data_IF_813572691364
#
_entry.id   IF_813572691364
#
_cell.length_a   1.000
_cell.length_b   1.000
_cell.length_c   1.000
_cell.angle_alpha   90.00
_cell.angle_beta   90.00
_cell.angle_gamma   90.00
#
_symmetry.space_group_name_H-M   'P 1'
#
loop_
_entity.id
_entity.type
_entity.pdbx_description
1 polymer ?
#
# COMPACT_ATOMS: atom_id res chain seq x y z
N UNK A 1 -55.31 79.16 23.25
CA UNK A 1 -55.10 78.07 22.57
C UNK A 1 -52.89 78.36 22.64
N UNK A 2 -52.45 76.96 22.27
CA UNK A 2 -50.94 76.63 21.66
C UNK A 2 -49.82 77.73 22.45
N UNK A 3 -48.67 76.48 23.41
CA UNK A 3 -47.61 76.35 23.23
C UNK A 3 -47.08 75.39 22.37
N UNK A 4 -45.86 75.18 21.45
CA UNK A 4 -45.31 74.58 22.00
C UNK A 4 -43.74 75.12 20.97
N UNK A 5 -42.49 74.50 21.96
CA UNK A 5 -41.48 73.85 21.52
C UNK A 5 -40.54 74.08 22.17
N UNK A 6 -40.16 72.14 22.73
CA UNK A 6 -38.75 71.94 22.08
C UNK A 6 -38.00 71.62 23.53
N UNK A 7 -37.62 70.49 23.97
CA UNK A 7 -36.98 70.18 24.58
C UNK A 7 -36.12 68.82 24.00
N UNK A 8 -34.96 68.95 23.83
CA UNK A 8 -33.87 67.73 22.98
C UNK A 8 -34.25 66.72 23.73
N UNK A 9 -34.26 65.40 22.91
CA UNK A 9 -33.85 64.03 23.34
C UNK A 9 -32.67 63.46 23.33
N UNK A 10 -31.63 63.37 24.79
CA UNK A 10 -30.52 63.12 24.55
C UNK A 10 -30.55 61.56 25.26
N UNK A 11 -31.17 60.57 25.14
CA UNK A 11 -31.16 59.89 25.90
C UNK A 11 -30.57 58.67 25.39
N UNK A 12 -30.38 58.47 23.96
CA UNK A 12 -30.18 57.09 23.00
C UNK A 12 -28.94 56.83 22.60
N UNK A 13 -27.77 57.34 22.91
CA UNK A 13 -26.67 57.40 22.59
C UNK A 13 -26.11 56.32 23.84
N UNK A 14 -26.00 56.40 24.95
CA UNK A 14 -25.25 55.52 25.87
C UNK A 14 -25.81 54.61 26.30
N UNK A 15 -27.02 54.33 26.09
CA UNK A 15 -27.27 52.77 26.28
C UNK A 15 -27.40 51.93 25.16
N UNK A 16 -26.90 52.28 23.82
CA UNK A 16 -26.44 51.86 22.68
C UNK A 16 -25.06 51.64 22.80
N UNK A 17 -24.07 52.42 22.69
CA UNK A 17 -22.85 52.00 23.44
C UNK A 17 -22.71 50.66 24.52
N UNK A 18 -23.09 50.78 25.39
CA UNK A 18 -23.28 49.87 26.70
C UNK A 18 -24.07 48.31 26.56
N UNK A 19 -24.97 48.19 25.25
CA UNK A 19 -25.29 47.46 24.62
C UNK A 19 -24.12 47.01 23.62
N UNK A 20 -23.22 47.44 22.87
CA UNK A 20 -22.34 47.08 22.10
C UNK A 20 -21.63 46.52 22.73
N UNK A 21 -21.08 47.19 23.77
CA UNK A 21 -19.73 46.46 24.65
C UNK A 21 -20.42 45.08 25.45
N UNK A 22 -21.48 44.67 25.93
CA UNK A 22 -21.75 43.83 26.00
C UNK A 22 -21.75 42.79 25.80
N UNK A 23 -22.33 42.91 24.41
CA UNK A 23 -22.33 41.77 23.13
C UNK A 23 -21.06 41.74 22.18
N UNK A 24 -19.98 42.98 22.42
CA UNK A 24 -18.48 42.23 22.44
C UNK A 24 -18.28 41.33 23.14
N UNK A 25 -18.47 42.01 24.89
CA UNK A 25 -17.70 40.59 25.94
C UNK A 25 -18.86 39.33 25.63
N UNK A 26 -19.96 39.25 25.24
CA UNK A 26 -20.34 37.91 25.13
C UNK A 26 -20.07 37.19 23.63
N UNK A 27 -19.50 37.99 22.89
CA UNK A 27 -18.59 37.48 22.06
C UNK A 27 -17.31 36.94 21.96
N UNK A 28 -16.51 37.79 22.36
CA UNK A 28 -15.08 37.10 23.21
C UNK A 28 -14.82 35.71 24.07
N UNK A 29 -16.67 35.48 24.86
CA UNK A 29 -16.58 34.91 25.98
C UNK A 29 -16.63 33.36 25.03
N UNK A 30 -17.33 33.64 24.13
CA UNK A 30 -18.29 32.25 23.10
C UNK A 30 -16.67 32.34 22.20
N UNK A 31 -16.27 32.90 21.94
CA UNK A 31 -14.91 32.56 21.22
C UNK A 31 -13.82 32.06 21.71
N UNK A 32 -13.61 32.17 22.61
CA UNK A 32 -12.71 31.68 23.99
C UNK A 32 -12.92 30.27 24.14
N UNK A 33 -14.71 29.77 24.65
CA UNK A 33 -14.92 28.78 24.56
C UNK A 33 -15.23 27.86 23.57
N UNK A 34 -15.18 28.19 22.23
CA UNK A 34 -14.82 27.25 20.40
C UNK A 34 -13.48 27.42 20.99
N UNK A 35 -12.82 28.06 21.50
CA UNK A 35 -11.23 28.01 20.76
C UNK A 35 -10.91 26.73 22.39
N UNK A 36 -11.74 26.42 23.09
CA UNK A 36 -10.99 25.49 24.18
C UNK A 36 -11.53 24.16 23.67
N UNK A 37 -12.71 24.50 23.33
CA UNK A 37 -13.17 22.90 22.21
C UNK A 37 -12.68 22.87 20.96
N UNK A 38 -12.07 23.72 20.36
CA UNK A 38 -11.23 23.37 18.94
C UNK A 38 -9.84 22.62 19.52
N UNK A 39 -8.98 23.24 20.36
CA UNK A 39 -7.91 22.43 21.14
C UNK A 39 -8.30 21.29 21.83
N UNK A 40 -9.17 20.96 22.37
CA UNK A 40 -9.51 19.50 23.12
C UNK A 40 -9.88 18.96 21.87
N UNK A 41 -10.61 18.91 20.72
CA UNK A 41 -10.87 18.32 19.89
C UNK A 41 -9.41 17.97 18.82
N UNK A 42 -8.16 18.48 18.66
CA UNK A 42 -7.53 18.69 18.10
C UNK A 42 -6.14 17.78 18.85
N UNK A 43 -6.48 17.58 20.26
CA UNK A 43 -5.85 16.95 21.33
C UNK A 43 -6.25 15.65 21.00
N UNK A 44 -7.66 15.55 21.44
CA UNK A 44 -8.21 14.40 21.01
C UNK A 44 -7.73 13.59 19.72
N UNK A 45 -8.06 14.24 18.29
CA UNK A 45 -8.12 13.71 17.29
C UNK A 45 -6.19 13.56 17.05
N UNK A 46 -5.37 14.32 17.63
CA UNK A 46 -4.04 14.15 18.03
C UNK A 46 -3.91 12.70 18.59
N UNK A 47 -4.28 12.40 19.93
CA UNK A 47 -5.08 11.39 20.74
C UNK A 47 -4.48 9.87 19.90
N UNK A 48 -6.23 10.21 19.20
CA UNK A 48 -6.30 9.25 17.93
C UNK A 48 -5.27 8.71 16.84
N UNK A 49 -4.77 10.16 16.39
CA UNK A 49 -4.13 9.34 15.48
C UNK A 49 -2.51 9.44 15.63
N UNK A 50 -2.31 9.15 17.20
CA UNK A 50 -0.58 9.06 17.73
C UNK A 50 -0.80 7.77 18.45
N UNK A 51 -1.87 7.06 18.99
CA UNK A 51 -1.98 5.89 18.72
C UNK A 51 -1.59 4.57 17.65
N UNK A 52 -1.00 3.30 18.53
CA UNK A 52 -0.55 2.26 17.40
C UNK A 52 -2.20 1.77 16.96
N UNK A 53 -1.84 2.41 15.74
CA UNK A 53 -3.42 2.12 14.48
C UNK A 53 -3.33 0.57 14.12
N UNK A 54 -4.18 0.20 14.30
CA UNK A 54 -4.15 -1.51 14.82
C UNK A 54 -3.93 -2.50 13.24
N UNK A 55 -3.62 -3.23 13.46
CA UNK A 55 -3.41 -4.11 12.70
C UNK A 55 -4.67 -5.16 11.69
N UNK A 56 -4.86 -4.74 10.61
CA UNK A 56 -5.76 -5.01 10.01
C UNK A 56 -5.96 -6.13 8.84
N UNK A 57 -4.32 -6.51 8.34
CA UNK A 57 -4.16 -7.33 7.31
C UNK A 57 -3.49 -8.61 7.68
N UNK A 58 -3.23 -9.75 7.17
CA UNK A 58 -4.15 -10.42 6.18
C UNK A 58 -5.52 -9.96 7.00
N UNK A 59 -6.90 -10.13 6.69
CA UNK A 59 -8.41 -10.53 6.99
C UNK A 59 -8.58 -11.73 7.13
N UNK A 60 -7.81 -12.35 8.02
CA UNK A 60 -8.74 -13.99 8.51
C UNK A 60 -9.94 -13.59 9.23
N UNK A 61 -10.80 -14.89 9.05
CA UNK A 61 -11.83 -15.62 9.34
C UNK A 61 -11.57 -15.75 10.81
N UNK A 62 -12.37 -15.61 12.13
CA UNK A 62 -12.25 -15.62 12.86
C UNK A 62 -11.74 -17.19 13.56
N UNK A 63 -11.82 -18.33 12.32
CA UNK A 63 -11.90 -19.10 13.00
C UNK A 63 -10.37 -19.86 12.47
N UNK A 64 -9.56 -19.14 11.70
CA UNK A 64 -8.20 -18.51 11.80
C UNK A 64 -7.16 -18.60 13.00
N UNK A 65 -6.42 -19.46 13.67
CA UNK A 65 -5.34 -19.22 14.78
C UNK A 65 -4.80 -17.63 14.65
N UNK A 66 -4.28 -16.94 13.16
CA UNK A 66 -3.37 -15.85 12.73
C UNK A 66 -4.02 -15.17 13.26
N UNK A 67 -3.95 -14.01 13.25
CA UNK A 67 -4.36 -12.89 14.14
C UNK A 67 -3.66 -12.00 12.54
N UNK A 68 -4.34 -10.62 12.19
CA UNK A 68 -3.69 -9.82 11.34
C UNK A 68 -2.64 -9.44 12.01
N UNK A 69 -1.54 -9.33 11.44
CA UNK A 69 0.18 -8.62 11.65
C UNK A 69 0.41 -7.56 11.12
N UNK A 70 -0.43 -7.40 9.98
CA UNK A 70 -0.28 -6.33 9.86
C UNK A 70 -0.84 -4.86 9.00
N UNK A 71 -0.68 -3.63 9.69
CA UNK A 71 -1.45 -2.27 8.71
C UNK A 71 -1.48 -2.43 7.22
N UNK A 72 -2.75 -2.33 6.74
CA UNK A 72 -2.59 -2.13 5.57
C UNK A 72 -3.99 -1.32 5.10
N UNK A 73 -3.58 -0.26 4.83
CA UNK A 73 -5.09 1.26 5.16
C UNK A 73 -4.40 2.25 4.10
N UNK A 74 -4.96 1.93 2.92
CA UNK A 74 -4.75 2.69 1.35
C UNK A 74 -5.47 4.29 1.40
N UNK A 75 -6.89 4.38 2.34
CA UNK A 75 -7.30 5.72 2.61
C UNK A 75 -6.61 6.46 3.36
N UNK A 76 -6.14 5.95 4.76
CA UNK A 76 -5.99 6.52 5.67
C UNK A 76 -4.59 7.28 5.61
N UNK A 77 -3.52 5.76 5.16
CA UNK A 77 -1.74 6.03 5.36
C UNK A 77 -1.38 6.43 3.98
N UNK A 78 -1.75 6.74 2.64
CA UNK A 78 -1.54 6.61 1.16
C UNK A 78 -1.92 8.28 0.88
N UNK A 79 -1.39 9.14 0.07
CA UNK A 79 -1.57 10.52 -0.20
C UNK A 79 -2.68 10.22 -1.33
N UNK A 80 -4.15 10.54 -2.03
CA UNK A 80 -4.67 10.62 -2.99
C UNK A 80 -3.78 10.32 -4.22
N UNK A 81 -3.38 11.11 -4.56
CA UNK A 81 -2.19 11.43 -6.08
C UNK A 81 -0.96 10.08 -5.97
N UNK A 82 -1.24 9.22 -4.84
CA UNK A 82 -0.31 8.48 -5.46
C UNK A 82 -0.87 7.43 -4.43
N UNK A 83 -2.13 7.58 -4.49
CA UNK A 83 -2.94 5.81 -3.76
C UNK A 83 -2.96 4.32 -4.84
N UNK A 84 -3.06 5.30 -5.87
CA UNK A 84 -3.86 4.10 -6.97
C UNK A 84 -2.60 3.34 -7.22
N UNK A 85 -1.24 3.44 -7.04
CA UNK A 85 -0.36 2.86 -7.53
C UNK A 85 -0.26 2.14 -6.19
N UNK A 86 -0.09 2.34 -4.79
CA UNK A 86 -0.33 1.55 -4.05
C UNK A 86 -1.09 0.63 -4.11
N UNK A 87 -2.98 0.35 -4.43
CA UNK A 87 -3.91 -0.23 -4.88
C UNK A 87 -3.25 -1.20 -5.98
N UNK A 88 -2.75 -0.73 -6.65
CA UNK A 88 -2.50 -1.41 -8.20
C UNK A 88 -1.19 -2.51 -7.93
N UNK A 89 -0.27 -2.07 -6.99
CA UNK A 89 0.79 -2.82 -6.44
C UNK A 89 0.27 -4.06 -5.85
N UNK A 90 -0.54 -3.50 -4.72
CA UNK A 90 -1.34 -5.14 -4.44
C UNK A 90 -2.44 -5.58 -4.82
N UNK A 91 -2.89 -5.27 -5.92
CA UNK A 91 -3.42 -5.92 -6.74
C UNK A 91 -2.71 -6.98 -7.81
N UNK A 92 -1.63 -6.54 -8.35
CA UNK A 92 -0.17 -7.57 -8.86
C UNK A 92 -0.25 -8.35 -7.71
N UNK A 93 0.33 -8.25 -6.47
CA UNK A 93 1.01 -8.96 -5.78
C UNK A 93 -0.31 -10.21 -5.27
N UNK A 94 -1.78 -9.41 -5.14
CA UNK A 94 -3.16 -10.85 -4.82
C UNK A 94 -3.03 -11.63 -6.05
N UNK A 95 -3.02 -10.96 -7.26
CA UNK A 95 -2.91 -11.90 -8.99
C UNK A 95 -1.86 -12.81 -8.99
N UNK A 96 -0.83 -12.18 -8.67
CA UNK A 96 0.57 -13.05 -8.80
C UNK A 96 0.49 -14.22 -7.83
N UNK A 97 -0.14 -14.11 -6.98
CA UNK A 97 -0.62 -15.53 -5.54
C UNK A 97 -1.50 -16.20 -6.11
N UNK A 98 -2.42 -15.69 -6.42
CA UNK A 98 -3.63 -16.25 -7.11
C UNK A 98 -3.66 -17.02 -8.61
N UNK A 99 -2.48 -16.60 -9.28
CA UNK A 99 -1.88 -17.50 -10.49
C UNK A 99 -1.16 -18.41 -10.44
N UNK A 100 0.24 -18.17 -9.09
CA UNK A 100 0.61 -19.27 -8.66
C UNK A 100 -0.04 -20.38 -8.69
N UNK A 101 -1.38 -20.30 -7.46
CA UNK A 101 -2.13 -21.37 -7.37
C UNK A 101 -2.91 -21.78 -9.03
N UNK A 102 -3.51 -20.98 -10.03
CA UNK A 102 -3.71 -21.84 -11.38
C UNK A 102 -2.69 -22.06 -11.91
N UNK A 103 -1.39 -22.20 -11.56
CA UNK A 103 -0.18 -22.59 -12.21
C UNK A 103 0.03 -23.81 -12.10
N UNK A 104 -0.31 -23.95 -10.61
CA UNK A 104 0.12 -25.30 -9.75
C UNK A 104 -0.95 -26.64 -9.99
N UNK A 105 -2.36 -25.85 -10.50
CA UNK A 105 -2.99 -27.13 -11.10
C UNK A 105 -2.46 -27.49 -12.46
N UNK A 106 -2.29 -26.15 -13.24
CA UNK A 106 -1.92 -27.03 -14.30
C UNK A 106 -0.62 -27.39 -15.05
N UNK A 107 0.23 -27.32 -13.60
CA UNK A 107 1.94 -28.24 -13.14
C UNK A 107 1.23 -29.38 -13.06
N UNK A 108 -0.07 -29.92 -12.10
CA UNK A 108 -0.44 -31.18 -12.01
C UNK A 108 -1.03 -31.78 -13.08
N UNK A 109 -1.95 -31.17 -13.95
CA UNK A 109 -2.53 -31.51 -15.11
C UNK A 109 -1.56 -32.17 -16.08
N UNK A 110 -0.22 -31.01 -16.14
CA UNK A 110 1.17 -31.80 -17.20
C UNK A 110 1.74 -32.64 -16.81
N UNK A 111 1.76 -32.70 -15.39
CA UNK A 111 2.13 -34.03 -14.78
C UNK A 111 0.98 -35.48 -15.17
N UNK A 112 0.14 -34.88 -14.95
CA UNK A 112 -0.88 -36.77 -14.94
C UNK A 112 -1.11 -36.98 -16.40
N UNK A 113 -0.67 -36.27 -17.40
CA UNK A 113 -0.86 -36.59 -18.84
C UNK A 113 0.77 -36.85 -19.70
N UNK A 114 1.94 -36.39 -18.98
CA UNK A 114 3.24 -36.67 -18.93
C UNK A 114 3.82 -37.71 -18.93
N UNK A 115 4.75 -38.28 -19.76
CA UNK A 115 5.25 -39.91 -19.72
C UNK A 115 7.01 -39.38 -19.44
N UNK A 116 7.35 -38.05 -19.18
CA UNK A 116 8.71 -37.35 -19.47
C UNK A 116 9.13 -37.57 -17.44
N UNK A 117 10.52 -37.15 -17.71
CA UNK A 117 10.94 -36.50 -16.48
C UNK A 117 10.92 -35.27 -16.18
N UNK A 118 10.65 -34.40 -16.92
CA UNK A 118 10.36 -33.37 -16.23
C UNK A 118 9.36 -32.86 -15.65
N UNK A 119 8.06 -33.82 -15.67
CA UNK A 119 7.04 -33.35 -15.57
C UNK A 119 6.69 -33.64 -14.06
N UNK A 120 7.26 -34.58 -12.79
CA UNK A 120 6.94 -34.24 -12.19
C UNK A 120 8.06 -33.59 -11.18
N UNK A 121 9.28 -32.84 -11.47
CA UNK A 121 10.01 -32.10 -10.89
C UNK A 121 9.08 -30.64 -11.05
N UNK A 122 8.77 -30.23 -12.27
CA UNK A 122 7.95 -29.24 -12.46
C UNK A 122 6.38 -28.96 -11.74
N UNK A 123 5.73 -29.79 -11.49
CA UNK A 123 4.96 -29.99 -10.32
C UNK A 123 5.19 -29.56 -9.13
N UNK A 124 6.26 -30.83 -8.37
CA UNK A 124 7.00 -30.07 -7.46
C UNK A 124 7.51 -28.98 -7.01
N UNK A 125 8.06 -28.40 -7.97
CA UNK A 125 8.48 -27.00 -8.05
C UNK A 125 7.31 -25.97 -7.93
N UNK A 126 6.23 -26.09 -8.57
CA UNK A 126 5.24 -25.41 -8.72
C UNK A 126 4.23 -24.80 -7.42
N UNK A 127 4.36 -26.41 -6.60
CA UNK A 127 4.01 -26.48 -4.75
C UNK A 127 5.14 -25.45 -4.18
N UNK A 128 6.31 -25.24 -4.20
CA UNK A 128 6.97 -24.67 -3.43
C UNK A 128 6.77 -23.53 -3.78
N UNK A 129 6.66 -22.85 -5.27
CA UNK A 129 6.38 -21.35 -5.71
C UNK A 129 5.30 -20.87 -4.93
N UNK A 130 4.23 -21.56 -4.81
CA UNK A 130 3.05 -21.29 -4.36
C UNK A 130 2.95 -20.85 -2.87
N UNK A 131 3.97 -21.30 -2.41
CA UNK A 131 4.35 -21.56 -0.68
C UNK A 131 5.18 -20.46 -0.27
N UNK A 132 6.22 -20.33 -1.05
CA UNK A 132 7.61 -19.26 -0.84
C UNK A 132 7.45 -18.10 -1.72
N UNK A 133 6.65 -17.54 -2.75
CA UNK A 133 6.74 -16.71 -3.60
C UNK A 133 5.59 -15.65 -2.74
N UNK A 134 4.27 -15.68 -2.58
CA UNK A 134 3.54 -14.79 -1.88
C UNK A 134 4.26 -14.34 -0.77
N UNK A 135 4.71 -14.56 0.08
CA UNK A 135 5.42 -14.04 1.33
C UNK A 135 6.75 -13.42 0.92
N UNK A 136 7.57 -13.87 0.51
CA UNK A 136 8.76 -13.43 -0.13
C UNK A 136 8.25 -12.07 -0.99
N UNK A 137 7.31 -12.22 -1.88
CA UNK A 137 7.42 -10.90 -2.90
C UNK A 137 6.72 -9.54 -1.67
N UNK A 138 5.58 -10.69 -0.80
CA UNK A 138 4.63 -9.57 -0.20
C UNK A 138 5.98 -8.59 0.97
N UNK A 139 6.50 -9.01 1.57
CA UNK A 139 8.29 -8.51 2.30
C UNK A 139 8.79 -7.75 1.66
N UNK A 140 9.19 -8.40 0.36
CA UNK A 140 10.78 -8.12 -0.12
C UNK A 140 10.11 -6.87 -1.15
N UNK A 141 8.91 -6.14 -2.04
CA UNK A 141 8.60 -5.44 -2.75
C UNK A 141 7.27 -4.62 -2.11
N UNK A 142 6.50 -5.74 -2.22
CA UNK A 142 5.56 -4.56 -1.64
C UNK A 142 5.14 -3.90 -0.61
N UNK A 143 5.57 -4.47 0.62
CA UNK A 143 5.55 -3.75 1.65
C UNK A 143 6.83 -2.38 1.43
N UNK A 144 7.75 -2.63 1.04
CA UNK A 144 8.75 -1.24 0.87
C UNK A 144 7.87 -0.01 -0.24
N UNK A 145 7.22 -0.99 -1.18
CA UNK A 145 6.49 -0.15 -1.75
C UNK A 145 5.15 0.79 -1.13
N UNK A 146 4.51 0.24 -0.14
CA UNK A 146 3.77 0.95 0.79
C UNK A 146 4.51 1.93 1.36
N UNK A 147 5.48 1.31 2.12
CA UNK A 147 6.38 2.29 3.04
C UNK A 147 6.47 3.79 2.18
N UNK A 148 7.10 3.41 0.86
CA UNK A 148 7.82 4.53 0.19
C UNK A 148 6.82 4.84 -0.42
N UNK A 149 5.75 4.75 -0.72
CA UNK A 149 4.36 5.94 -1.04
C UNK A 149 3.58 6.60 0.13
N UNK A 150 3.80 5.85 1.49
CA UNK A 150 3.29 6.68 2.92
C UNK A 150 4.32 7.57 3.18
N UNK A 151 5.74 7.73 2.87
CA UNK A 151 6.36 8.28 4.02
C UNK A 151 7.34 9.35 3.10
N UNK A 152 7.27 8.86 2.06
CA UNK A 152 8.35 9.44 0.41
C UNK A 152 9.72 8.69 1.21
N UNK A 153 9.94 7.92 1.11
CA UNK A 153 11.28 7.49 1.67
C UNK A 153 12.13 7.09 0.60
N UNK A 154 12.88 7.78 0.85
CA UNK A 154 13.78 7.37 -0.93
C UNK A 154 14.88 5.96 -0.89
N UNK A 155 14.96 5.24 0.37
CA UNK A 155 15.45 4.18 0.86
C UNK A 155 14.28 3.11 0.54
N UNK A 156 13.02 3.37 1.00
CA UNK A 156 12.13 1.88 0.51
C UNK A 156 11.86 2.04 -0.66
N UNK A 157 11.53 3.09 -1.52
CA UNK A 157 11.56 3.46 -3.21
C UNK A 157 12.88 2.43 -3.58
N UNK A 158 14.11 2.44 -3.07
CA UNK A 158 15.44 1.87 -3.84
C UNK A 158 15.04 0.04 -3.71
N UNK A 159 14.61 -0.39 -1.92
CA UNK A 159 14.69 -1.30 -1.80
C UNK A 159 13.24 -2.17 -3.00
N UNK A 160 12.13 -1.44 -2.99
CA UNK A 160 11.57 -1.59 -4.24
C UNK A 160 11.56 -1.42 -5.29
N UNK A 161 12.68 -0.84 -6.00
CA UNK A 161 12.92 -1.14 -7.79
C UNK A 161 13.71 -2.07 -7.45
N UNK A 162 14.61 -2.81 -6.71
CA UNK A 162 15.21 -3.51 -6.39
C UNK A 162 14.42 -5.11 -6.29
N UNK A 163 13.94 -5.38 -5.81
CA UNK A 163 13.29 -6.85 -5.35
C UNK A 163 11.88 -7.13 -6.55
N UNK A 164 11.46 -5.60 -6.77
CA UNK A 164 10.36 -5.40 -7.71
C UNK A 164 10.83 -5.81 -9.31
N UNK A 165 12.15 -5.27 -9.40
CA UNK A 165 13.00 -5.78 -11.12
C UNK A 165 12.74 -7.34 -11.26
N UNK A 166 13.84 -7.34 -9.66
CA UNK A 166 14.23 -9.26 -9.79
C UNK A 166 12.49 -10.10 -9.62
N UNK A 167 11.22 -9.64 -9.08
CA UNK A 167 10.18 -10.02 -9.30
C UNK A 167 9.38 -10.11 -10.55
N UNK A 168 9.98 -9.11 -11.42
CA UNK A 168 9.16 -9.09 -12.61
C UNK A 168 10.00 -10.12 -13.63
N UNK A 169 11.43 -9.91 -13.57
CA UNK A 169 12.57 -10.91 -14.34
C UNK A 169 12.04 -12.31 -14.05
N UNK A 170 11.60 -12.69 -12.67
CA UNK A 170 11.18 -13.91 -12.06
C UNK A 170 9.60 -14.26 -12.96
N UNK A 171 8.83 -13.48 -13.22
CA UNK A 171 7.57 -13.75 -13.94
C UNK A 171 7.44 -13.88 -15.48
N UNK A 172 8.58 -12.85 -16.03
CA UNK A 172 8.88 -13.00 -17.26
C UNK A 172 9.47 -14.62 -17.67
N UNK A 173 10.30 -15.10 -16.76
CA UNK A 173 10.74 -16.55 -16.93
C UNK A 173 9.56 -17.48 -16.63
N UNK A 174 8.70 -17.47 -15.69
CA UNK A 174 7.72 -18.13 -15.57
C UNK A 174 6.56 -18.42 -16.57
N UNK A 175 6.51 -17.46 -17.41
CA UNK A 175 5.94 -16.78 -18.61
C UNK A 175 6.47 -17.52 -19.69
N UNK A 176 7.89 -17.70 -19.89
CA UNK A 176 7.87 -18.64 -20.69
C UNK A 176 8.00 -20.05 -20.41
N UNK A 177 8.28 -20.48 -19.38
CA UNK A 177 8.17 -21.82 -18.78
C UNK A 177 9.26 -22.66 -19.12
N UNK A 178 10.82 -22.79 -18.24
CA UNK A 178 11.20 -23.16 -18.92
C UNK A 178 11.29 -24.68 -17.64
N UNK A 179 11.65 -25.99 -18.52
CA UNK A 179 11.32 -26.83 -17.99
C UNK A 179 11.93 -26.97 -16.39
N UNK A 180 11.88 -27.66 -15.51
CA UNK A 180 12.09 -28.24 -13.82
C UNK A 180 11.91 -26.61 -13.39
N UNK A 181 11.42 -25.47 -13.76
CA UNK A 181 10.94 -23.97 -13.12
C UNK A 181 10.15 -23.79 -12.48
N UNK A 182 9.07 -25.03 -12.01
CA UNK A 182 8.09 -25.33 -11.83
C UNK A 182 6.59 -24.02 -12.34
N UNK A 183 6.86 -23.58 -13.61
CA UNK A 183 5.67 -22.88 -14.78
C UNK A 183 5.52 -23.47 -15.68
N UNK A 184 3.96 -23.55 -15.81
CA UNK A 184 3.26 -24.24 -17.00
C UNK A 184 4.16 -23.23 -18.59
N UNK A 185 3.87 -21.88 -18.31
CA UNK A 185 4.08 -21.03 -19.27
C UNK A 185 4.13 -21.53 -20.95
N UNK A 186 4.21 -20.75 -21.93
CA UNK A 186 4.42 -20.91 -23.57
C UNK A 186 5.20 -22.03 -23.89
N UNK A 187 6.31 -22.83 -23.42
CA UNK A 187 7.16 -23.64 -24.05
C UNK A 187 6.36 -25.10 -23.33
N UNK A 188 5.99 -25.14 -22.14
CA UNK A 188 5.27 -26.20 -21.87
C UNK A 188 3.92 -26.04 -22.13
N UNK A 189 3.45 -25.32 -21.83
CA UNK A 189 1.77 -25.34 -23.23
C UNK A 189 2.20 -25.82 -24.34
N UNK A 190 2.78 -25.09 -25.50
CA UNK A 190 3.11 -25.37 -26.73
C UNK A 190 3.20 -26.93 -27.38
N UNK A 191 4.24 -27.69 -26.09
CA UNK A 191 4.47 -28.77 -25.91
C UNK A 191 3.71 -30.24 -25.94
N UNK A 192 2.60 -29.83 -24.77
CA UNK A 192 1.78 -30.63 -24.19
C UNK A 192 0.60 -30.28 -25.19
N UNK A 193 0.15 -29.65 -25.85
CA UNK A 193 -0.66 -29.56 -27.32
C UNK A 193 -0.76 -31.03 -27.84
N UNK A 194 -0.04 -31.48 -28.39
CA UNK A 194 0.25 -32.20 -29.12
C UNK A 194 -0.10 -33.51 -28.57
N UNK A 195 0.43 -33.21 -27.15
CA UNK A 195 0.02 -34.73 -26.20
C UNK A 195 -1.27 -34.75 -25.86
N UNK A 196 -2.05 -33.49 -25.23
CA UNK A 196 -3.64 -33.38 -24.81
C UNK A 196 -3.80 -32.15 -24.76
N UNK A 197 -4.41 -31.95 -25.73
CA UNK A 197 -5.18 -30.69 -26.25
C UNK A 197 -5.75 -29.76 -25.15
N UNK A 198 -6.41 -30.55 -23.67
CA UNK A 198 -7.15 -29.85 -23.07
C UNK A 198 -6.14 -29.30 -21.70
N UNK A 199 -5.48 -29.87 -21.37
CA UNK A 199 -4.19 -29.71 -20.76
C UNK A 199 -3.15 -28.55 -21.20
N UNK A 200 -2.87 -28.64 -22.32
CA UNK A 200 -2.41 -27.85 -23.43
C UNK A 200 -2.90 -26.52 -23.47
N UNK A 201 -4.03 -26.36 -23.75
CA UNK A 201 -4.78 -25.22 -23.57
C UNK A 201 -4.96 -24.60 -22.44
N UNK A 202 -5.28 -25.45 -21.15
CA UNK A 202 -5.24 -25.19 -19.89
C UNK A 202 -3.42 -24.44 -19.70
N UNK A 203 -2.58 -24.93 -19.41
CA UNK A 203 -1.40 -24.45 -19.61
C UNK A 203 -1.23 -23.16 -20.22
N UNK A 204 -1.55 -22.89 -21.67
CA UNK A 204 -1.29 -21.48 -22.67
C UNK A 204 -1.98 -20.64 -21.90
N UNK A 205 -3.28 -20.72 -21.38
CA UNK A 205 -3.94 -19.62 -20.97
C UNK A 205 -3.94 -18.73 -19.90
N UNK A 206 -2.58 -20.28 -18.63
CA UNK A 206 -1.77 -19.34 -17.73
C UNK A 206 -0.85 -18.78 -18.33
N UNK A 207 -0.29 -19.53 -19.34
CA UNK A 207 0.94 -18.67 -19.61
C UNK A 207 0.56 -16.87 -20.26
N UNK A 208 -0.61 -16.89 -20.82
CA UNK A 208 -1.05 -15.73 -21.37
C UNK A 208 -1.63 -14.78 -19.70
N UNK A 209 -2.21 -15.34 -18.69
CA UNK A 209 -2.12 -14.44 -17.90
C UNK A 209 -1.01 -14.20 -17.12
N UNK A 210 0.17 -14.78 -17.46
CA UNK A 210 1.43 -14.22 -16.51
C UNK A 210 2.16 -13.19 -17.93
N UNK A 211 1.94 -13.30 -18.70
CA UNK A 211 2.01 -12.32 -19.78
C UNK A 211 1.51 -11.08 -19.54
N UNK A 212 0.15 -11.04 -19.25
CA UNK A 212 -0.66 -9.92 -19.03
C UNK A 212 0.22 -9.35 -17.85
N UNK A 213 0.47 -10.26 -16.30
CA UNK A 213 1.14 -9.80 -15.30
C UNK A 213 1.80 -8.92 -15.41
N UNK A 214 2.94 -9.62 -16.06
CA UNK A 214 4.56 -9.09 -16.69
C UNK A 214 4.79 -7.98 -17.12
N UNK A 215 2.93 -7.55 -18.25
CA UNK A 215 3.02 -5.86 -18.48
C UNK A 215 2.51 -4.90 -17.50
N UNK A 216 1.79 -5.44 -16.39
CA UNK A 216 1.48 -4.77 -15.22
C UNK A 216 2.40 -4.48 -14.69
N UNK A 217 2.98 -5.81 -14.26
CA UNK A 217 4.57 -5.01 -13.75
C UNK A 217 5.34 -4.04 -14.05
N UNK A 218 5.46 -3.96 -15.32
CA UNK A 218 6.83 -3.19 -16.13
C UNK A 218 5.78 -1.87 -16.07
N UNK A 219 4.33 -1.68 -16.10
CA UNK A 219 3.61 -1.04 -16.25
C UNK A 219 3.95 0.00 -14.66
N UNK A 220 3.48 -1.19 -14.00
CA UNK A 220 3.98 -0.52 -12.47
C UNK A 220 5.22 0.00 -11.99
N UNK A 221 6.21 -0.61 -12.58
CA UNK A 221 8.03 0.17 -12.18
C UNK A 221 7.76 1.69 -12.86
N UNK A 222 7.62 1.42 -14.39
CA UNK A 222 7.75 2.65 -15.38
C UNK A 222 6.84 3.74 -14.07
N UNK A 223 5.78 3.77 -13.96
CA UNK A 223 4.98 4.77 -13.58
C UNK A 223 5.51 4.98 -12.16
N UNK A 224 6.14 4.25 -11.16
CA UNK A 224 6.62 4.35 -9.39
C UNK A 224 7.82 5.43 -9.89
N UNK A 225 8.60 4.51 -10.70
CA UNK A 225 10.08 5.42 -10.78
C UNK A 225 9.97 6.63 -11.56
N UNK A 226 8.82 6.75 -12.65
CA UNK A 226 8.73 8.51 -12.77
C UNK A 226 8.31 9.13 -11.67
N UNK A 227 7.22 8.62 -10.73
CA UNK A 227 7.21 9.06 -9.76
C UNK A 227 8.36 9.56 -8.94
N UNK A 228 9.09 8.53 -8.37
CA UNK A 228 10.04 9.24 -7.80
C UNK A 228 10.88 10.06 -8.03
N UNK A 229 10.99 9.90 -9.41
CA UNK A 229 11.94 10.96 -10.30
C UNK A 229 11.24 12.04 -10.34
N UNK A 230 10.15 12.63 -10.27
CA UNK A 230 9.49 13.83 -10.16
C UNK A 230 9.02 14.81 -8.75
N UNK A 231 9.37 13.54 -8.16
CA UNK A 231 9.81 14.53 -6.34
C UNK A 231 10.96 14.63 -5.65
N UNK A 232 11.63 14.44 -6.64
CA UNK A 232 13.22 15.54 -6.64
C UNK A 232 14.24 14.32 -5.60
N UNK A 233 13.67 13.24 -5.33
CA UNK A 233 14.42 12.23 -4.25
C UNK A 233 15.56 11.58 -5.44
N UNK A 234 16.56 11.84 -4.24
CA UNK A 234 18.13 11.44 -4.76
C UNK A 234 18.74 10.28 -3.81
N UNK A 235 19.59 9.67 -4.87
CA UNK A 235 20.42 8.83 -4.16
C UNK A 235 21.07 9.05 -2.91
N UNK A 236 21.30 10.27 -2.70
CA UNK A 236 22.15 10.95 -1.38
C UNK A 236 21.25 11.29 -0.17
N UNK A 237 20.14 11.86 -1.03
CA UNK A 237 18.70 11.72 0.52
C UNK A 237 18.81 10.60 1.06
N UNK A 238 18.24 9.08 0.00
CA UNK A 238 18.52 8.40 0.75
C UNK A 238 19.46 7.88 1.80
N UNK A 239 21.08 8.59 1.57
CA UNK A 239 22.24 8.11 2.36
C UNK A 239 21.68 8.45 3.40
N UNK A 240 21.65 9.71 3.07
CA UNK A 240 20.88 10.69 4.56
C UNK A 240 20.03 10.04 5.54
N UNK A 241 19.13 9.72 4.82
CA UNK A 241 17.97 9.03 5.75
C UNK A 241 18.68 7.78 6.33
N UNK A 242 18.74 6.95 5.76
CA UNK A 242 19.72 5.61 6.14
C UNK A 242 20.92 5.90 7.20
N UNK A 243 22.05 6.89 7.28
CA UNK A 243 22.77 7.18 8.05
C UNK A 243 22.00 8.21 9.30
N UNK A 244 20.90 8.69 9.38
CA UNK A 244 20.34 9.42 10.10
C UNK A 244 18.93 8.02 10.88
N UNK A 245 18.95 7.08 10.24
CA UNK A 245 18.08 6.01 10.93
C UNK A 245 19.11 5.19 11.23
N UNK A 246 20.13 4.85 10.98
CA UNK A 246 21.02 4.00 12.05
C UNK A 246 21.53 5.12 12.90
N UNK A 247 21.85 5.87 13.26
CA UNK A 247 22.27 7.19 14.22
C UNK A 247 20.95 6.94 15.46
N UNK A 248 19.38 6.83 15.07
CA UNK A 248 18.75 7.00 16.02
C UNK A 248 18.62 5.48 16.81
N UNK A 249 19.25 4.58 16.13
CA UNK A 249 19.28 3.12 16.17
C UNK A 249 20.14 2.83 17.05
N UNK A 250 21.43 3.82 16.93
CA UNK A 250 22.56 3.92 18.24
C UNK A 250 22.27 4.52 19.40
N UNK A 251 21.81 5.85 19.15
CA UNK A 251 21.14 6.50 20.37
C UNK A 251 19.85 6.15 20.88
N UNK A 252 18.81 5.33 20.70
CA UNK A 252 17.99 5.08 21.25
C UNK A 252 18.07 3.45 21.93
N UNK A 253 18.96 2.75 22.06
CA UNK A 253 20.08 1.90 22.05
C UNK A 253 20.16 1.57 23.81
N UNK A 254 20.59 2.42 24.27
CA UNK A 254 21.21 2.93 25.47
C UNK A 254 20.41 3.57 26.47
N UNK A 255 19.49 3.23 26.69
CA UNK A 255 18.29 4.27 27.57
C UNK A 255 16.61 4.38 27.63
N UNK A 256 16.53 3.01 27.98
CA UNK A 256 14.85 2.77 28.01
C UNK A 256 14.88 0.69 28.82
N UNK A 257 15.07 0.66 30.06
CA UNK A 257 14.14 -0.28 30.37
C UNK A 257 14.08 0.27 31.90
N UNK A 258 12.63 0.20 32.11
CA UNK A 258 12.10 -0.20 33.67
C UNK A 258 12.38 -1.65 33.23
#
# INVERSE_FOLDING_TARGET
MYSPYSKATAGGGNESVLALERRQAELEARAAELDRREKEQQARVNTIHSGPSPHNWPPFPPFCPCKPCVRQDFENDIPFDCRWMAKMGYGIWLGYAILLIFNMFGALGYFIVGNGAAEGPLFGASILLVLVMPPISFFGWHRPLYKALRSDSSANYLLFFLFFSGQTVIILIQCLGIDYLGSCGWINGIKTINRNDGVGVLMLLIATIFSILAGFCSFLLFKVHRYYRSSGASLHKAKLEMANAGVFERSGGFGAMP
#
